data_IF_543802738406
#
_entry.id   IF_543802738406
#
_cell.length_a   1.000
_cell.length_b   1.000
_cell.length_c   1.000
_cell.angle_alpha   90.00
_cell.angle_beta   90.00
_cell.angle_gamma   90.00
#
_symmetry.space_group_name_H-M   'P 1'
#
loop_
_entity.id
_entity.type
_entity.pdbx_description
1 polymer ?
#
# COMPACT_ATOMS: atom_id res chain seq x y z
N UNK A 1 13.31 -5.85 7.05
CA UNK A 1 13.61 -6.40 5.82
C UNK A 1 11.84 -5.61 4.96
N UNK A 2 11.10 -6.25 3.72
CA UNK A 2 10.43 -6.16 3.20
C UNK A 2 8.81 -7.01 3.66
N UNK A 3 8.02 -6.14 3.77
CA UNK A 3 6.61 -7.03 4.50
C UNK A 3 6.25 -7.55 3.24
N UNK A 4 5.20 -8.63 3.20
CA UNK A 4 4.24 -9.33 2.24
C UNK A 4 3.89 -8.38 1.20
N UNK A 5 2.85 -7.54 2.02
CA UNK A 5 2.65 -6.07 0.71
C UNK A 5 3.43 -5.50 -0.34
N UNK A 6 4.76 -5.46 0.29
CA UNK A 6 5.75 -4.63 -0.66
C UNK A 6 5.71 -4.62 -2.35
N UNK A 7 5.82 -5.98 -2.55
CA UNK A 7 5.67 -6.40 -4.16
C UNK A 7 4.21 -6.11 -4.80
N UNK A 8 3.15 -6.35 -3.97
CA UNK A 8 1.59 -6.43 -4.62
C UNK A 8 1.73 -5.16 -4.53
N UNK A 9 2.18 -3.84 -4.09
CA UNK A 9 1.80 -2.57 -3.84
C UNK A 9 2.81 -1.83 -4.79
N UNK A 10 3.84 -2.47 -5.21
CA UNK A 10 4.27 -1.55 -6.21
C UNK A 10 4.29 -2.42 -7.54
N UNK A 11 3.97 -3.41 -7.86
CA UNK A 11 4.26 -4.03 -9.02
C UNK A 11 2.34 -4.22 -9.60
N UNK A 12 1.37 -3.93 -8.63
CA UNK A 12 -0.21 -3.29 -8.91
C UNK A 12 -0.57 -2.17 -9.66
N UNK A 13 0.37 -1.06 -9.31
CA UNK A 13 0.01 0.20 -9.76
C UNK A 13 1.25 1.24 -10.48
N UNK A 14 0.70 1.81 -11.27
CA UNK A 14 1.60 2.56 -12.05
C UNK A 14 2.75 3.64 -11.27
N UNK A 15 2.09 3.80 -10.00
CA UNK A 15 2.92 5.54 -9.17
C UNK A 15 3.67 4.58 -8.38
N UNK A 16 3.83 2.81 -8.20
CA UNK A 16 4.83 2.64 -8.12
C UNK A 16 4.73 2.62 -6.17
N UNK A 17 6.14 2.81 -5.49
CA UNK A 17 5.96 2.92 -3.94
C UNK A 17 5.58 4.44 -3.04
N UNK A 18 5.00 5.56 -4.66
CA UNK A 18 5.28 7.00 -4.38
C UNK A 18 4.14 6.90 -3.00
N UNK A 19 4.56 7.40 -1.87
CA UNK A 19 3.87 7.71 -0.53
C UNK A 19 3.42 9.18 -1.16
N UNK A 20 3.03 9.78 -1.99
CA UNK A 20 2.84 11.16 -1.99
C UNK A 20 1.48 11.01 -3.27
N UNK A 21 1.73 9.83 -4.09
CA UNK A 21 0.96 10.47 -5.50
C UNK A 21 0.51 9.41 -6.03
N UNK A 22 0.97 7.98 -5.18
CA UNK A 22 0.03 6.54 -5.19
C UNK A 22 -1.16 6.55 -4.52
N UNK A 23 -2.29 6.39 -5.42
CA UNK A 23 -3.48 6.42 -4.16
C UNK A 23 -3.80 5.29 -3.91
N UNK A 24 -2.74 4.24 -4.27
CA UNK A 24 -3.12 2.95 -3.51
C UNK A 24 -2.00 2.94 -2.30
N UNK A 25 -0.76 3.22 -2.32
CA UNK A 25 -0.24 3.95 -1.00
C UNK A 25 -0.77 4.25 -0.08
N UNK A 26 -1.22 5.62 -0.22
CA UNK A 26 -1.55 6.70 -0.25
C UNK A 26 -2.89 6.55 1.01
N UNK A 27 -4.06 5.65 0.43
CA UNK A 27 -4.83 4.69 0.85
C UNK A 27 -4.28 3.97 2.78
N UNK A 28 -3.76 3.12 2.09
CA UNK A 28 -3.08 2.39 3.09
C UNK A 28 -2.24 3.11 4.33
N UNK A 29 -1.94 4.41 4.06
CA UNK A 29 -1.02 5.05 5.06
C UNK A 29 -2.02 6.23 5.71
N UNK A 30 -2.62 6.55 5.16
CA UNK A 30 -3.28 8.06 5.76
C UNK A 30 -4.98 7.52 6.43
N UNK A 31 -5.50 7.68 7.49
CA UNK A 31 -6.64 7.74 8.11
C UNK A 31 -8.11 8.17 7.29
N UNK A 32 -8.66 8.03 7.03
CA UNK A 32 -9.79 7.86 6.24
C UNK A 32 -10.76 9.14 7.04
N UNK A 33 -10.18 8.74 8.27
CA UNK A 33 -11.58 9.65 9.37
C UNK A 33 -10.39 10.70 10.09
N UNK A 34 -10.05 12.00 9.93
CA UNK A 34 -9.65 13.14 10.84
C UNK A 34 -9.63 12.82 12.20
N UNK A 35 -8.82 12.37 13.26
CA UNK A 35 -8.73 12.07 14.20
C UNK A 35 -8.86 13.70 15.35
N UNK A 36 -10.30 13.37 15.63
CA UNK A 36 -10.41 14.35 16.75
C UNK A 36 -10.04 14.21 18.41
N UNK A 37 -9.85 13.11 18.33
CA UNK A 37 -9.34 12.55 19.78
C UNK A 37 -8.36 11.08 20.10
N UNK A 38 -7.64 10.93 19.08
CA UNK A 38 -7.14 9.58 19.76
C UNK A 38 -7.47 8.69 19.02
N UNK A 39 -8.95 9.00 18.11
CA UNK A 39 -9.77 7.89 17.64
C UNK A 39 -9.23 7.20 15.90
N UNK A 40 -8.23 6.79 15.65
CA UNK A 40 -9.03 5.23 14.85
C UNK A 40 -9.28 6.06 13.54
N UNK A 41 -8.67 6.56 12.71
CA UNK A 41 -9.15 5.85 11.39
C UNK A 41 -8.58 4.75 10.62
N UNK A 42 -9.20 4.32 10.07
CA UNK A 42 -8.07 3.15 8.71
C UNK A 42 -7.31 3.53 8.63
N UNK A 43 -5.72 3.00 8.88
CA UNK A 43 -4.81 3.30 9.08
C UNK A 43 -4.37 4.43 10.34
N UNK A 44 -4.91 4.25 11.06
CA UNK A 44 -4.75 4.72 12.57
C UNK A 44 -4.01 6.37 12.70
N UNK A 45 -4.62 6.20 13.85
CA UNK A 45 -4.16 7.75 14.19
C UNK A 45 -2.79 7.79 14.39
N UNK A 46 -2.07 8.88 13.83
CA UNK A 46 -0.86 9.39 13.52
C UNK A 46 0.17 9.76 14.27
N UNK A 47 -0.11 8.66 15.64
CA UNK A 47 0.59 8.98 16.78
C UNK A 47 0.92 7.45 17.84
N UNK A 48 0.70 6.18 16.80
CA UNK A 48 0.97 5.41 16.66
C UNK A 48 2.03 4.66 16.59
N UNK A 49 3.48 5.04 16.89
CA UNK A 49 5.09 4.96 17.41
C UNK A 49 4.80 2.91 16.91
N UNK A 50 5.51 2.41 16.02
CA UNK A 50 5.29 1.26 15.84
C UNK A 50 4.29 0.12 14.91
N UNK A 51 3.78 1.15 14.35
CA UNK A 51 2.72 0.03 14.25
C UNK A 51 2.90 -0.24 12.35
N UNK A 52 2.67 -1.33 11.96
CA UNK A 52 2.31 -1.82 10.58
C UNK A 52 0.81 -1.15 10.45
N UNK A 53 1.35 -0.33 9.43
CA UNK A 53 -0.02 -0.20 8.43
C UNK A 53 -0.08 -1.43 7.24
N UNK A 54 -1.58 -0.92 6.34
CA UNK A 54 -1.74 -1.82 5.12
C UNK A 54 -0.65 -1.96 4.11
N UNK A 55 0.04 -0.47 4.26
CA UNK A 55 0.72 0.18 3.55
C UNK A 55 2.57 0.28 3.86
N UNK A 56 2.56 -0.45 4.97
CA UNK A 56 3.77 -0.23 5.51
C UNK A 56 4.82 -1.59 5.05
N UNK A 57 5.62 -1.03 4.30
CA UNK A 57 6.76 -2.00 3.43
C UNK A 57 7.75 -2.52 4.16
N UNK A 58 7.72 -2.40 5.53
CA UNK A 58 8.89 -2.31 6.28
C UNK A 58 8.66 -3.43 7.25
N UNK A 59 9.10 -4.45 7.75
CA UNK A 59 9.24 -5.11 8.85
C UNK A 59 10.20 -5.26 9.75
N UNK A 60 10.98 -4.43 10.53
CA UNK A 60 11.83 -5.27 11.20
C UNK A 60 11.99 -6.46 12.00
N UNK A 61 12.97 -6.88 12.22
CA UNK A 61 13.49 -7.71 12.99
C UNK A 61 13.04 -9.23 12.37
N UNK A 62 13.01 -10.06 11.06
CA UNK A 62 11.96 -10.34 10.36
C UNK A 62 12.90 -11.34 9.50
N UNK A 63 12.47 -12.71 9.34
CA UNK A 63 12.81 -13.54 8.72
C UNK A 63 11.77 -14.26 7.56
N UNK A 64 12.58 -14.29 6.54
CA UNK A 64 11.95 -14.57 5.33
C UNK A 64 12.20 -15.74 4.29
N UNK A 65 11.42 -16.79 3.65
CA UNK A 65 11.58 -17.59 3.13
C UNK A 65 11.54 -17.64 1.48
N UNK A 66 12.25 -17.46 1.36
CA UNK A 66 11.70 -16.96 -0.85
C UNK A 66 11.48 -18.59 -1.36
N UNK A 67 10.53 -19.28 -1.69
CA UNK A 67 10.69 -20.45 -2.87
C UNK A 67 11.54 -20.34 -4.02
N UNK A 68 11.97 -21.67 -4.45
CA UNK A 68 12.37 -21.01 -6.13
C UNK A 68 11.24 -20.77 -6.88
N UNK A 69 11.96 -20.57 -8.16
CA UNK A 69 10.59 -20.24 -9.45
C UNK A 69 9.80 -21.47 -10.00
N UNK A 70 8.66 -21.94 -9.89
CA UNK A 70 8.48 -22.39 -10.72
C UNK A 70 7.37 -21.86 -11.28
N UNK A 71 7.52 -22.38 -13.03
CA UNK A 71 6.76 -21.58 -13.85
C UNK A 71 6.58 -20.59 -14.13
N UNK A 72 7.34 -19.05 -13.22
CA UNK A 72 7.23 -17.77 -13.02
C UNK A 72 6.37 -17.52 -12.07
N UNK A 73 6.44 -18.57 -11.34
CA UNK A 73 5.57 -18.20 -10.17
C UNK A 73 6.79 -18.08 -8.75
N UNK A 74 6.74 -17.06 -7.86
CA UNK A 74 7.80 -17.16 -6.51
C UNK A 74 6.80 -17.11 -5.22
N UNK A 75 7.10 -17.46 -4.32
CA UNK A 75 6.15 -16.86 -2.86
C UNK A 75 7.47 -16.83 -2.02
N UNK A 76 6.93 -16.00 -0.99
CA UNK A 76 7.71 -15.68 -0.02
C UNK A 76 6.19 -15.72 1.15
N UNK A 77 7.14 -15.83 2.15
CA UNK A 77 7.24 -16.51 3.82
C UNK A 77 7.51 -15.47 4.52
N UNK A 78 6.58 -14.90 5.00
CA UNK A 78 7.51 -13.60 5.99
C UNK A 78 7.28 -13.98 7.87
N UNK A 79 7.75 -14.14 8.49
CA UNK A 79 7.71 -13.90 10.32
C UNK A 79 8.63 -12.60 11.18
N UNK A 80 7.64 -12.20 11.70
CA UNK A 80 8.73 -10.97 12.06
C UNK A 80 8.67 -11.13 13.69
N UNK A 81 10.03 -11.33 14.47
CA UNK A 81 9.56 -11.70 16.20
C UNK A 81 9.51 -9.99 16.58
N UNK A 82 8.24 -10.71 18.09
CA UNK A 82 8.28 -9.26 18.70
C UNK A 82 9.27 -8.58 19.30
N UNK A 83 9.45 -7.49 19.79
CA UNK A 83 10.28 -7.02 20.50
C UNK A 83 9.73 -5.80 21.32
N UNK A 84 8.96 -5.90 22.16
CA UNK A 84 8.51 -5.16 23.58
C UNK A 84 9.38 -5.47 24.73
N UNK A 85 9.80 -4.39 25.19
CA UNK A 85 9.62 -4.43 27.00
C UNK A 85 8.42 -4.59 27.88
N UNK A 86 8.61 -5.85 28.65
CA UNK A 86 7.55 -6.47 29.10
C UNK A 86 6.86 -7.61 28.52
N UNK A 87 6.53 -7.58 27.63
CA UNK A 87 5.17 -8.45 26.46
C UNK A 87 5.90 -9.36 25.77
N UNK A 88 6.08 -10.69 26.21
CA UNK A 88 6.62 -11.39 25.70
C UNK A 88 5.82 -11.82 24.28
N UNK A 89 5.21 -11.37 24.06
CA UNK A 89 3.82 -11.60 22.98
C UNK A 89 3.32 -9.95 21.72
N UNK A 90 4.16 -8.99 21.92
CA UNK A 90 3.56 -8.24 21.24
C UNK A 90 4.54 -7.96 19.94
N UNK A 91 3.91 -7.57 18.82
CA UNK A 91 4.14 -7.14 17.30
C UNK A 91 4.74 -8.69 16.41
N UNK A 92 4.42 -9.55 16.89
CA UNK A 92 4.79 -10.79 15.99
C UNK A 92 3.84 -10.46 14.66
N UNK A 93 4.51 -10.78 13.49
CA UNK A 93 3.72 -10.69 12.33
C UNK A 93 3.89 -11.55 11.64
N UNK A 94 2.96 -12.16 10.83
CA UNK A 94 3.04 -13.22 9.57
C UNK A 94 2.57 -13.19 8.96
N UNK A 95 2.94 -13.07 7.82
CA UNK A 95 2.12 -12.95 6.08
C UNK A 95 2.90 -13.85 5.09
N UNK A 96 2.36 -13.94 3.82
CA UNK A 96 2.82 -14.14 2.69
C UNK A 96 2.46 -13.33 1.82
N UNK A 97 3.55 -13.59 0.46
CA UNK A 97 3.18 -12.94 -0.98
C UNK A 97 3.37 -13.98 -1.54
N UNK A 98 2.91 -13.64 -3.12
CA UNK A 98 3.03 -14.58 -3.95
C UNK A 98 3.18 -13.45 -5.53
N UNK A 99 3.70 -13.81 -6.45
CA UNK A 99 4.02 -13.21 -7.60
C UNK A 99 4.22 -14.18 -9.07
N UNK A 100 3.70 -13.96 -9.95
CA UNK A 100 3.56 -14.84 -11.22
C UNK A 100 3.89 -14.00 -12.67
N UNK A 101 4.53 -14.24 -13.04
CA UNK A 101 5.18 -13.73 -14.20
C UNK A 101 5.41 -14.11 -15.06
N UNK A 102 4.72 -13.65 -16.54
CA UNK A 102 4.71 -14.98 -17.95
C UNK A 102 4.47 -13.78 -18.67
N UNK A 103 5.92 -13.53 -19.80
CA UNK A 103 5.29 -12.50 -21.06
C UNK A 103 4.67 -10.97 -20.16
N UNK A 104 3.44 -10.90 -20.78
CA UNK A 104 3.19 -9.42 -20.47
C UNK A 104 2.33 -9.66 -19.16
N UNK A 105 2.07 -10.50 -18.82
CA UNK A 105 0.91 -10.60 -17.58
C UNK A 105 2.11 -10.80 -16.25
N UNK A 106 1.86 -9.78 -15.27
CA UNK A 106 2.38 -9.58 -13.94
C UNK A 106 0.71 -9.99 -12.84
N UNK A 107 0.43 -11.12 -12.18
CA UNK A 107 0.13 -10.93 -11.14
C UNK A 107 0.79 -11.32 -9.76
N UNK A 108 0.58 -10.61 -8.64
CA UNK A 108 0.90 -10.67 -7.27
C UNK A 108 -0.15 -10.48 -6.26
N UNK A 109 -0.13 -11.12 -4.98
CA UNK A 109 -1.34 -10.47 -4.19
C UNK A 109 -0.30 -11.34 -2.62
N UNK A 110 -0.92 -10.45 -1.69
CA UNK A 110 -0.39 -10.99 -0.45
C UNK A 110 -1.65 -11.39 0.68
N UNK A 111 -0.77 -12.15 1.89
CA UNK A 111 -1.84 -12.01 2.81
C UNK A 111 -0.92 -11.63 4.06
N UNK A 112 -1.11 -10.61 4.72
CA UNK A 112 -0.62 -10.33 6.31
C UNK A 112 -1.16 -10.34 7.80
N UNK A 113 -1.17 -10.97 8.80
CA UNK A 113 -1.45 -10.74 9.68
C UNK A 113 -0.70 -10.04 10.94
N UNK A 114 -1.52 -8.97 11.02
CA UNK A 114 -0.23 -7.62 12.22
C UNK A 114 -1.04 -7.71 13.22
N UNK A 115 0.10 -7.95 14.27
CA UNK A 115 -0.34 -7.18 15.95
C UNK A 115 -0.02 -5.43 15.58
N UNK A 116 -1.27 -4.75 15.50
CA UNK A 116 -1.37 -3.52 15.93
C UNK A 116 -1.21 -2.74 17.31
N UNK A 117 -0.91 -1.93 17.74
CA UNK A 117 -0.98 -0.92 18.72
C UNK A 117 -2.08 -0.80 19.52
N UNK A 118 -2.16 -1.03 20.52
CA UNK A 118 -3.55 0.04 21.35
C UNK A 118 -3.70 1.74 21.43
N UNK A 119 -4.14 2.45 20.02
CA UNK A 119 -3.97 3.69 20.41
C UNK A 119 -3.84 4.53 21.82
N UNK A 120 -5.48 3.79 22.58
CA UNK A 120 -6.04 4.44 23.64
C UNK A 120 -5.10 4.20 25.22
N UNK A 121 -4.11 2.94 24.39
CA UNK A 121 -2.91 2.81 25.42
C UNK A 121 -1.24 2.43 25.65
N UNK A 122 -0.73 3.25 24.71
CA UNK A 122 0.44 3.45 24.35
C UNK A 122 1.54 2.27 24.94
N UNK A 123 1.45 1.99 26.29
CA UNK A 123 2.29 0.91 27.32
C UNK A 123 1.38 -0.07 27.55
N UNK A 124 0.56 -0.60 27.17
CA UNK A 124 -0.08 -1.76 26.90
C UNK A 124 -0.21 -3.37 25.61
N UNK A 125 0.32 -3.79 26.15
CA UNK A 125 0.34 -4.65 25.39
C UNK A 125 -0.31 -4.57 24.03
N UNK A 126 0.02 -4.95 22.87
CA UNK A 126 -0.54 -5.08 21.22
C UNK A 126 -1.60 -6.28 21.36
N UNK A 127 -2.76 -5.94 21.73
CA UNK A 127 -3.92 -6.88 22.10
C UNK A 127 -4.78 -6.98 20.56
N UNK A 128 -4.30 -5.87 19.46
CA UNK A 128 -5.29 -5.60 18.32
C UNK A 128 -4.65 -5.81 17.13
N UNK A 129 -5.61 -6.92 16.47
CA UNK A 129 -5.03 -7.65 15.29
C UNK A 129 -5.35 -6.91 14.36
N UNK A 130 -4.41 -6.84 13.19
CA UNK A 130 -5.03 -6.66 11.52
C UNK A 130 -4.87 -7.87 11.09
N UNK A 131 -6.14 -7.96 9.62
CA UNK A 131 -5.78 -9.15 8.77
C UNK A 131 -5.51 -8.34 7.58
N UNK A 132 -4.60 -8.24 6.92
CA UNK A 132 -4.75 -7.33 5.15
C UNK A 132 -4.13 -8.16 4.38
N UNK A 133 -4.85 -8.59 3.31
CA UNK A 133 -4.79 -8.76 1.77
C UNK A 133 -5.05 -7.96 0.67
N UNK A 134 -4.74 -8.10 -0.62
CA UNK A 134 -4.76 -7.52 -1.83
C UNK A 134 -4.30 -8.98 -2.78
N UNK A 135 -5.20 -8.69 -3.65
CA UNK A 135 -5.06 -9.37 -5.06
C UNK A 135 -4.29 -8.16 -5.95
N UNK A 136 -3.65 -8.22 -6.66
CA UNK A 136 -3.11 -7.39 -8.15
C UNK A 136 -2.42 -8.04 -9.23
N UNK A 137 -2.78 -7.17 -10.19
CA UNK A 137 -1.50 -7.31 -11.15
C UNK A 137 -1.70 -6.30 -12.56
N UNK A 138 -0.97 -6.82 -13.47
CA UNK A 138 -0.58 -5.77 -14.73
C UNK A 138 -1.03 -6.47 -15.92
N UNK A 139 -0.76 -5.86 -16.95
CA UNK A 139 -0.90 -6.10 -18.55
C UNK A 139 0.09 -5.69 -19.09
N UNK A 140 0.65 -5.98 -19.74
CA UNK A 140 1.61 -4.70 -21.06
C UNK A 140 0.99 -5.03 -22.12
N UNK A 141 0.18 -4.32 -23.00
CA UNK A 141 -0.87 -4.56 -24.02
C UNK A 141 0.68 -3.60 -25.01
N UNK A 142 1.98 -3.53 -24.45
CA UNK A 142 3.34 -2.65 -25.29
C UNK A 142 2.88 -1.25 -25.80
N UNK A 143 1.51 -1.00 -26.13
CA UNK A 143 0.93 0.68 -26.20
C UNK A 143 0.87 1.31 -25.09
N UNK A 144 0.47 -0.02 -24.10
CA UNK A 144 -0.07 0.73 -22.71
C UNK A 144 0.08 -0.35 -21.92
N UNK A 145 0.41 -0.03 -20.34
CA UNK A 145 0.29 -1.04 -19.22
C UNK A 145 -0.94 -1.23 -18.23
N UNK A 146 -1.97 -1.79 -18.54
CA UNK A 146 -3.01 -1.60 -17.19
C UNK A 146 -2.41 -2.15 -16.06
N UNK A 147 -3.60 -1.62 -14.99
CA UNK A 147 -2.74 -1.86 -14.10
C UNK A 147 -3.94 -2.50 -13.11
N UNK A 148 -4.44 -2.96 -12.17
CA UNK A 148 -5.98 -3.70 -11.51
C UNK A 148 -5.49 -4.14 -10.03
N UNK A 149 -5.53 -3.38 -8.99
CA UNK A 149 -5.88 -4.58 -7.23
C UNK A 149 -7.44 -3.67 -7.06
N UNK A 150 -7.09 -5.27 -5.97
CA UNK A 150 -8.62 -4.94 -4.86
C UNK A 150 -8.04 -5.93 -3.59
N UNK A 151 -8.20 -5.24 -2.56
CA UNK A 151 -8.17 -5.84 -1.46
C UNK A 151 -8.77 -5.65 -0.54
N UNK A 152 -8.75 -5.88 0.83
CA UNK A 152 -9.45 -5.48 2.52
C UNK A 152 -8.67 -5.63 3.56
N UNK A 153 -8.88 -4.62 4.43
CA UNK A 153 -7.88 -4.96 5.64
C UNK A 153 -9.35 -5.15 7.15
N UNK A 154 -8.86 -5.59 7.69
CA UNK A 154 -9.88 -6.04 9.00
C UNK A 154 -9.35 -5.73 10.06
N UNK A 155 -9.71 -5.42 10.79
CA UNK A 155 -9.14 -5.17 12.47
C UNK A 155 -10.08 -5.76 13.47
N UNK A 156 -9.89 -6.58 14.22
CA UNK A 156 -10.36 -7.39 15.30
C UNK A 156 -11.32 -6.80 16.81
N UNK A 157 -10.42 -6.02 16.95
CA UNK A 157 -11.02 -5.01 17.94
C UNK A 157 -11.65 -3.85 17.50
N UNK A 158 -11.95 -3.32 16.86
CA UNK A 158 -12.61 -2.02 16.43
C UNK A 158 -13.83 -2.53 15.02
N UNK A 159 -13.47 -3.63 14.86
CA UNK A 159 -14.64 -4.14 13.92
C UNK A 159 -14.56 -3.44 12.27
N UNK A 160 -13.79 -2.86 12.03
CA UNK A 160 -13.34 -1.98 11.47
C UNK A 160 -13.11 -2.52 9.78
N UNK A 161 -13.55 -2.38 9.16
CA UNK A 161 -13.36 -2.78 7.77
C UNK A 161 -13.11 -2.09 6.61
N UNK A 162 -12.06 -2.21 6.39
CA UNK A 162 -11.65 -1.16 4.89
C UNK A 162 -12.03 -1.93 2.98
N UNK A 163 -12.06 -1.26 2.34
CA UNK A 163 -12.04 -2.18 0.79
C UNK A 163 -11.49 -1.45 0.06
N UNK A 164 -10.50 -1.76 -0.62
CA UNK A 164 -9.53 -1.15 -1.55
C UNK A 164 -9.62 -1.76 -2.86
N UNK A 165 -10.15 -0.54 -3.71
CA UNK A 165 -10.09 -1.01 -5.33
C UNK A 165 -9.43 0.08 -5.99
N UNK A 166 -8.50 -0.52 -6.79
CA UNK A 166 -7.50 0.23 -7.89
C UNK A 166 -7.29 -0.01 -9.47
N UNK A 167 -8.03 0.87 -10.21
CA UNK A 167 -7.41 0.79 -11.50
C UNK A 167 -6.13 1.99 -11.91
N UNK A 168 -5.14 1.65 -12.85
CA UNK A 168 -4.50 2.40 -13.63
C UNK A 168 -4.07 1.89 -14.56
N UNK A 169 -3.28 3.24 -15.61
CA UNK A 169 -2.27 2.53 -16.76
C UNK A 169 -1.03 3.58 -16.61
N UNK A 170 -0.49 3.21 -17.63
CA UNK A 170 0.87 3.44 -18.55
C UNK A 170 0.93 4.03 -19.84
N UNK A 171 1.11 4.80 -20.09
CA UNK A 171 1.08 5.08 -21.75
C UNK A 171 2.42 5.64 -22.30
N UNK A 172 3.17 4.79 -22.89
CA UNK A 172 4.39 5.52 -23.49
C UNK A 172 4.36 6.90 -24.60
N UNK A 173 5.00 7.42 -24.54
CA UNK A 173 4.94 9.14 -24.96
C UNK A 173 5.60 10.09 -24.97
N UNK A 174 6.64 10.31 -26.33
CA UNK A 174 7.01 11.69 -26.20
C UNK A 174 8.47 11.54 -25.28
N UNK A 175 9.20 10.08 -25.54
CA UNK A 175 10.58 10.42 -24.35
C UNK A 175 10.48 9.92 -22.90
N UNK A 176 8.66 9.89 -22.61
CA UNK A 176 8.64 9.52 -21.49
C UNK A 176 6.94 8.62 -21.24
N UNK A 177 6.51 8.52 -19.97
CA UNK A 177 5.05 8.38 -19.84
C UNK A 177 4.00 8.52 -19.45
N UNK A 178 3.06 8.70 -20.20
CA UNK A 178 1.76 9.01 -19.04
C UNK A 178 1.27 8.01 -18.05
N UNK A 179 0.98 8.49 -16.79
CA UNK A 179 1.05 7.93 -15.64
C UNK A 179 -0.54 8.28 -15.11
N UNK A 180 -1.49 7.58 -14.61
CA UNK A 180 -3.19 7.44 -14.37
C UNK A 180 -3.49 6.47 -13.37
N UNK A 181 -3.91 6.91 -12.45
CA UNK A 181 -4.58 5.97 -11.29
C UNK A 181 -5.43 6.17 -10.60
N UNK A 182 -6.31 5.70 -10.51
CA UNK A 182 -7.33 5.68 -9.74
C UNK A 182 -7.73 4.87 -8.45
N UNK A 183 -8.17 5.18 -6.98
CA UNK A 183 -8.20 4.30 -6.08
C UNK A 183 -9.53 4.47 -5.31
N UNK A 184 -10.15 3.28 -4.78
CA UNK A 184 -11.52 4.18 -3.67
C UNK A 184 -11.40 3.27 -2.57
N UNK A 185 -11.38 3.58 -1.37
CA UNK A 185 -11.41 2.58 -0.53
C UNK A 185 -12.83 2.97 0.10
N UNK A 186 -13.39 2.04 1.02
CA UNK A 186 -15.27 2.38 1.61
C UNK A 186 -14.51 1.80 3.04
N UNK A 187 -14.68 2.80 4.16
CA UNK A 187 -14.40 2.52 5.57
C UNK A 187 -15.85 1.56 6.20
N UNK A 188 -16.07 0.22 6.63
CA UNK A 188 -17.44 -0.09 7.43
C UNK A 188 -16.50 -0.04 9.03
N UNK A 189 -17.88 0.25 9.89
CA UNK A 189 -19.03 0.47 9.83
C UNK A 189 -19.75 2.05 9.70
N UNK A 190 -18.65 2.81 9.72
CA UNK A 190 -19.15 4.47 9.27
C UNK A 190 -19.33 4.75 7.74
N UNK A 191 -19.31 3.88 7.23
CA UNK A 191 -19.81 4.51 5.72
C UNK A 191 -19.40 5.31 5.34
N UNK A 192 -18.08 5.55 5.37
CA UNK A 192 -16.81 6.31 4.96
C UNK A 192 -16.09 5.80 3.87
N UNK A 193 -15.89 7.06 2.91
CA UNK A 193 -15.23 6.64 1.49
C UNK A 193 -13.84 7.89 1.31
N UNK A 194 -13.05 7.18 0.80
CA UNK A 194 -12.23 7.94 -0.25
C UNK A 194 -11.90 7.52 -1.59
N UNK A 195 -11.74 8.44 -1.87
CA UNK A 195 -11.89 8.31 -3.86
C UNK A 195 -10.33 9.17 -4.21
N UNK A 196 -9.14 8.69 -4.86
CA UNK A 196 -8.20 9.64 -5.41
C UNK A 196 -7.72 9.04 -6.74
N UNK A 197 -7.91 10.43 -7.26
CA UNK A 197 -7.25 10.20 -9.26
C UNK A 197 -6.04 11.13 -8.84
N UNK A 198 -5.17 10.17 -9.61
CA UNK A 198 -3.66 10.50 -9.95
C UNK A 198 -3.46 10.68 -11.39
N UNK A 199 -3.00 11.97 -11.80
CA UNK A 199 -2.28 11.76 -13.21
C UNK A 199 -0.90 12.04 -13.14
N UNK A 200 0.04 11.90 -14.19
CA UNK A 200 1.55 12.71 -14.34
C UNK A 200 2.01 12.55 -15.45
N UNK A 201 2.94 13.22 -16.00
CA UNK A 201 3.91 12.66 -16.61
C UNK A 201 5.23 12.49 -16.25
N UNK A 202 5.87 11.51 -16.55
CA UNK A 202 7.38 10.99 -16.15
C UNK A 202 8.01 10.54 -17.32
N UNK A 203 9.14 12.07 -17.30
CA UNK A 203 9.79 12.27 -18.36
C UNK A 203 11.14 11.78 -18.25
N UNK A 204 12.10 10.36 -19.15
CA UNK A 204 13.14 10.29 -19.35
C UNK A 204 14.30 10.91 -19.70
N UNK A 205 14.88 12.13 -18.46
CA UNK A 205 16.21 12.46 -18.69
C UNK A 205 17.95 11.50 -19.63
N UNK A 206 17.54 10.71 -18.74
CA UNK A 206 18.60 9.30 -18.97
C UNK A 206 18.26 7.98 -18.45
N UNK A 207 18.55 6.80 -18.50
CA UNK A 207 18.98 5.56 -18.35
C UNK A 207 18.57 5.67 -16.76
N UNK A 208 18.86 6.69 -15.88
CA UNK A 208 19.01 6.43 -14.38
C UNK A 208 18.38 7.77 -13.81
N UNK A 209 18.03 8.49 -14.72
CA UNK A 209 17.73 9.74 -14.29
C UNK A 209 15.90 10.42 -14.73
N UNK A 210 15.04 10.60 -14.07
CA UNK A 210 13.56 11.12 -14.88
C UNK A 210 13.14 12.51 -14.34
N UNK A 211 12.39 13.60 -14.53
CA UNK A 211 11.74 14.43 -14.21
C UNK A 211 10.35 14.16 -14.35
N UNK A 212 9.24 14.24 -13.30
CA UNK A 212 8.13 13.81 -13.39
C UNK A 212 6.95 15.18 -12.85
N UNK A 213 5.84 15.70 -13.53
CA UNK A 213 4.90 16.33 -12.98
C UNK A 213 3.89 15.33 -12.34
N UNK A 214 3.43 15.55 -11.06
CA UNK A 214 2.35 14.85 -10.74
C UNK A 214 1.01 15.68 -10.36
N UNK A 215 -0.55 15.48 -10.37
CA UNK A 215 -1.57 16.32 -10.13
C UNK A 215 -2.64 15.43 -9.79
N UNK A 216 -2.84 15.07 -8.48
CA UNK A 216 -3.79 14.40 -7.62
C UNK A 216 -4.90 15.53 -6.82
N UNK A 217 -6.04 14.59 -6.65
CA UNK A 217 -7.27 15.04 -6.40
C UNK A 217 -7.40 14.11 -5.51
N UNK A 218 -7.94 14.41 -3.97
CA UNK A 218 -8.30 13.33 -2.91
C UNK A 218 -9.66 13.77 -2.75
N UNK A 219 -10.77 12.83 -2.31
CA UNK A 219 -11.71 12.89 -1.94
C UNK A 219 -12.02 12.44 -0.85
N UNK A 220 -12.45 12.99 0.44
CA UNK A 220 -13.12 11.39 1.89
C UNK A 220 -14.53 12.87 1.38
N UNK A 221 -15.68 11.39 2.14
CA UNK A 221 -16.79 11.34 2.35
C UNK A 221 -16.84 12.81 3.77
N UNK A 222 -18.12 13.70 3.32
CA UNK A 222 -18.23 14.55 4.26
C UNK A 222 -17.05 15.80 4.64
N UNK A 223 -16.15 15.56 3.91
CA UNK A 223 -14.85 16.75 3.52
C UNK A 223 -14.69 16.97 2.26
N UNK A 224 -14.16 18.28 1.85
CA UNK A 224 -13.75 19.00 0.78
C UNK A 224 -12.68 18.03 0.38
N UNK A 225 -12.74 18.15 -1.23
CA UNK A 225 -11.57 17.71 -1.89
C UNK A 225 -10.52 18.78 -2.46
N UNK A 226 -9.53 18.04 -1.70
CA UNK A 226 -8.10 18.71 -2.11
C UNK A 226 -7.37 18.22 -3.32
N UNK A 227 -6.65 19.27 -4.07
CA UNK A 227 -6.07 19.12 -4.99
C UNK A 227 -4.35 19.56 -4.67
N UNK A 228 -3.65 18.62 -5.22
CA UNK A 228 -2.09 18.59 -5.21
C UNK A 228 -1.58 18.41 -6.12
N UNK A 229 -0.26 18.99 -6.26
CA UNK A 229 0.51 18.98 -7.79
C UNK A 229 2.02 18.53 -6.98
N UNK A 230 2.82 17.85 -7.68
CA UNK A 230 4.12 17.87 -7.53
C UNK A 230 4.89 17.91 -8.88
N UNK A 231 6.22 18.29 -8.29
CA UNK A 231 7.49 18.11 -9.44
C UNK A 231 8.57 17.84 -9.22
N UNK A 232 9.19 16.55 -9.30
CA UNK A 232 10.29 16.00 -9.05
C UNK A 232 11.75 15.42 -10.23
N UNK A 233 12.68 15.15 -9.80
CA UNK A 233 13.69 14.65 -10.34
C UNK A 233 13.57 13.32 -9.40
N UNK A 234 14.27 12.35 -10.35
CA UNK A 234 14.15 10.93 -8.97
C UNK A 234 15.49 10.62 -10.25
N UNK A 235 16.80 10.07 -9.43
CA UNK A 235 18.14 9.39 -9.95
C UNK A 235 18.15 8.14 -9.14
N UNK A 236 18.76 7.01 -10.05
CA UNK A 236 19.05 6.09 -9.60
C UNK A 236 20.28 5.64 -9.25
N UNK A 237 21.11 5.27 -8.57
CA UNK A 237 22.53 5.11 -8.24
C UNK A 237 22.73 3.51 -8.61
#
# INVERSE_FOLDING_TARGET
>A
GKAPNFLTTILSNPLGDSFTFSPLVLHGNVPLLPSTNNATGWGVGAKAVGRTTPSDTGWSNQITYTTPSFGGLKANLHYQFGEQTGANDSKKNIGLNAIYMAGPLTLTGFYERDQIMNPAAPNVPLTNTRKDWMLGGAYDFTVAKAFLSYGQSDEDNTNAKAKTAQVGASVPLGGGKVLASYAQTKLQPVNQSRKTLTVGYDYNLSKRTDAYVMVMNDRITSYESGNSVGLGIRHRF
#
